data_IF_405095478397
#
_entry.id   IF_405095478397
#
_cell.length_a   1.000
_cell.length_b   1.000
_cell.length_c   1.000
_cell.angle_alpha   90.00
_cell.angle_beta   90.00
_cell.angle_gamma   90.00
#
_symmetry.space_group_name_H-M   'P 1'
#
loop_
_entity.id
_entity.type
_entity.pdbx_description
1 polymer ?
#
# COMPACT_ATOMS: atom_id res chain seq x y z
N UNK A 1 23.81 4.71 39.59
CA UNK A 1 22.41 4.95 39.33
C UNK A 1 22.20 4.61 37.97
N UNK A 2 20.86 3.64 37.94
CA UNK A 2 21.15 2.84 36.46
C UNK A 2 19.52 3.66 36.02
N UNK A 3 19.55 4.84 34.82
CA UNK A 3 18.07 5.20 34.73
C UNK A 3 17.77 3.93 33.65
N UNK A 4 16.52 3.57 34.36
CA UNK A 4 15.18 2.88 33.86
C UNK A 4 14.52 3.50 32.88
N UNK A 5 14.94 3.60 31.25
CA UNK A 5 13.84 4.09 30.20
C UNK A 5 12.56 3.67 30.00
N UNK A 6 11.65 4.40 30.33
CA UNK A 6 10.14 4.18 30.18
C UNK A 6 10.12 3.44 28.44
N UNK A 7 10.18 2.29 28.52
CA UNK A 7 9.59 1.50 26.94
C UNK A 7 8.16 1.81 27.32
N UNK A 8 7.55 3.31 26.56
CA UNK A 8 6.40 3.57 26.38
C UNK A 8 5.34 2.29 25.99
N UNK A 9 3.87 2.33 26.08
CA UNK A 9 3.19 1.75 26.77
C UNK A 9 2.91 1.04 25.37
N UNK A 10 3.44 -0.74 24.89
CA UNK A 10 3.07 -1.03 23.73
C UNK A 10 1.44 -1.76 23.26
N UNK A 11 0.46 -1.08 23.64
CA UNK A 11 -0.58 -0.93 23.49
C UNK A 11 -1.40 0.59 22.76
N UNK A 12 -0.73 1.30 23.10
CA UNK A 12 -0.81 3.37 22.65
C UNK A 12 -0.82 2.97 20.86
N UNK A 13 -0.01 2.35 20.34
CA UNK A 13 -0.03 2.47 18.78
C UNK A 13 -1.32 2.05 17.92
N UNK A 14 -1.14 0.63 18.33
CA UNK A 14 -2.23 -0.24 17.68
C UNK A 14 -3.86 0.52 17.86
N UNK A 15 -3.30 1.07 18.61
CA UNK A 15 -4.99 2.13 19.14
C UNK A 15 -5.05 3.26 18.58
N UNK A 16 -4.16 3.79 18.17
CA UNK A 16 -4.18 5.75 17.58
C UNK A 16 -4.27 4.68 16.13
N UNK A 17 -4.08 3.91 15.06
CA UNK A 17 -3.76 3.11 14.23
C UNK A 17 -5.31 2.98 13.50
N UNK A 18 -6.28 2.08 14.92
CA UNK A 18 -7.20 1.84 14.56
C UNK A 18 -8.35 2.86 14.61
N UNK A 19 -8.25 4.28 15.21
CA UNK A 19 -8.98 5.25 15.46
C UNK A 19 -8.72 6.44 13.87
N UNK A 20 -7.81 5.72 13.19
CA UNK A 20 -7.46 6.84 12.36
C UNK A 20 -8.00 5.87 11.13
N UNK A 21 -7.92 4.31 10.91
CA UNK A 21 -8.40 3.95 9.73
C UNK A 21 -9.66 4.01 10.22
N UNK A 22 -10.60 3.59 11.25
CA UNK A 22 -12.01 4.15 11.17
C UNK A 22 -12.45 5.77 11.10
N UNK A 23 -12.00 6.70 11.45
CA UNK A 23 -12.03 8.31 10.77
C UNK A 23 -11.96 8.14 9.17
N UNK A 24 -10.88 7.88 8.77
CA UNK A 24 -10.44 7.58 7.04
C UNK A 24 -11.48 7.30 6.27
N UNK A 25 -12.13 5.60 6.86
CA UNK A 25 -13.35 4.83 6.32
C UNK A 25 -14.63 6.18 6.24
N UNK A 26 -14.86 6.29 7.78
CA UNK A 26 -15.85 7.38 7.99
C UNK A 26 -16.48 8.58 6.76
N UNK A 27 -15.02 9.12 6.19
CA UNK A 27 -14.78 10.09 5.85
C UNK A 27 -14.80 9.80 4.25
N UNK A 28 -14.40 8.63 3.70
CA UNK A 28 -14.74 8.26 2.56
C UNK A 28 -16.10 7.99 1.93
N UNK A 29 -16.74 6.91 3.48
CA UNK A 29 -18.43 6.68 3.17
C UNK A 29 -19.32 8.06 3.23
N UNK A 30 -18.83 9.19 3.90
CA UNK A 30 -19.42 10.47 3.83
C UNK A 30 -19.04 11.25 2.53
N UNK A 31 -18.22 11.04 2.28
CA UNK A 31 -17.97 11.79 0.37
C UNK A 31 -18.88 10.89 -0.45
N UNK A 32 -18.95 9.46 -0.44
CA UNK A 32 -19.54 9.11 -1.61
C UNK A 32 -21.19 8.85 -1.17
N UNK A 33 -21.45 9.24 0.12
CA UNK A 33 -23.35 9.52 0.36
C UNK A 33 -23.50 11.16 -0.59
N UNK A 34 -22.69 11.97 -0.04
CA UNK A 34 -22.84 13.28 -0.08
C UNK A 34 -23.02 13.31 -1.92
N UNK A 35 -21.95 12.72 -2.30
CA UNK A 35 -21.88 12.28 -3.88
C UNK A 35 -23.38 11.73 -4.57
N UNK A 36 -23.29 10.71 -3.72
CA UNK A 36 -25.08 9.82 -4.07
C UNK A 36 -26.50 10.69 -4.00
N UNK A 37 -26.37 11.61 -3.32
CA UNK A 37 -27.63 12.38 -2.53
C UNK A 37 -27.34 13.51 -3.70
N UNK A 38 -26.35 14.51 -3.98
CA UNK A 38 -26.51 15.24 -5.16
C UNK A 38 -26.54 14.95 -6.52
N UNK A 39 -26.35 13.10 -6.84
CA UNK A 39 -26.61 12.69 -8.29
C UNK A 39 -28.25 12.14 -8.49
N UNK A 40 -29.06 12.03 -6.98
CA UNK A 40 -30.52 11.59 -6.82
C UNK A 40 -31.49 13.41 -7.01
N UNK A 41 -30.30 14.28 -6.85
CA UNK A 41 -31.26 15.40 -7.14
C UNK A 41 -31.00 16.37 -8.14
N UNK A 42 -29.87 15.71 -8.69
CA UNK A 42 -29.73 15.54 -10.46
C UNK A 42 -30.83 15.26 -11.07
N UNK A 43 -30.91 14.01 -10.66
CA UNK A 43 -31.59 12.94 -11.50
C UNK A 43 -32.70 13.46 -11.35
N UNK A 44 -33.78 13.56 -10.23
CA UNK A 44 -34.96 14.19 -9.76
C UNK A 44 -35.12 15.54 -10.42
N UNK A 45 -34.45 16.08 -11.02
CA UNK A 45 -34.54 17.71 -11.75
C UNK A 45 -34.36 17.52 -13.19
N UNK A 46 -33.92 16.18 -13.73
CA UNK A 46 -33.79 15.70 -15.31
C UNK A 46 -35.27 15.48 -15.80
N UNK A 47 -35.66 14.58 -14.75
CA UNK A 47 -37.28 14.25 -14.40
C UNK A 47 -37.89 15.15 -14.63
N UNK A 48 -37.91 15.97 -13.40
CA UNK A 48 -39.03 17.25 -13.85
C UNK A 48 -38.73 18.20 -15.09
N UNK A 49 -37.90 17.85 -15.73
CA UNK A 49 -37.51 19.20 -16.72
C UNK A 49 -38.19 18.39 -18.13
N UNK A 50 -37.77 17.22 -18.01
CA UNK A 50 -38.49 16.56 -18.88
C UNK A 50 -39.88 16.12 -19.15
N UNK A 51 -40.87 16.43 -17.60
CA UNK A 51 -41.96 15.79 -17.61
C UNK A 51 -42.88 17.16 -17.30
N UNK A 52 -42.38 18.36 -16.94
CA UNK A 52 -42.75 19.61 -16.64
C UNK A 52 -42.74 20.80 -18.05
N UNK A 53 -42.19 20.47 -18.55
CA UNK A 53 -41.82 21.36 -19.86
C UNK A 53 -41.63 23.07 -19.66
N UNK A 54 -40.39 22.92 -18.33
CA UNK A 54 -39.48 24.02 -18.13
C UNK A 54 -38.13 24.14 -18.61
N UNK A 55 -37.85 25.16 -19.18
CA UNK A 55 -36.30 25.53 -19.43
C UNK A 55 -35.40 24.50 -20.00
N UNK A 56 -34.53 24.50 -21.08
CA UNK A 56 -34.14 22.92 -21.35
C UNK A 56 -32.61 23.71 -20.24
N UNK A 57 -32.32 22.29 -19.64
CA UNK A 57 -31.31 21.53 -18.78
C UNK A 57 -30.12 21.67 -19.23
N UNK A 58 -29.22 22.45 -19.15
CA UNK A 58 -28.07 22.62 -20.06
C UNK A 58 -26.99 22.02 -18.62
N UNK A 59 -26.61 20.64 -18.93
CA UNK A 59 -25.63 19.80 -17.94
C UNK A 59 -24.90 20.73 -17.69
N UNK A 60 -23.97 21.20 -16.71
CA UNK A 60 -23.16 22.53 -16.66
C UNK A 60 -21.82 21.76 -16.28
N UNK A 61 -21.47 20.31 -15.57
CA UNK A 61 -20.71 19.90 -14.62
C UNK A 61 -20.50 18.02 -14.76
N UNK A 62 -20.81 17.53 -16.00
CA UNK A 62 -21.01 15.90 -16.10
C UNK A 62 -20.03 15.21 -16.05
N UNK A 63 -18.91 15.28 -16.56
CA UNK A 63 -17.21 14.47 -16.40
C UNK A 63 -16.31 15.00 -15.63
N UNK A 64 -16.07 16.48 -15.27
CA UNK A 64 -14.88 16.28 -14.02
C UNK A 64 -14.98 16.43 -12.66
N UNK A 65 -16.28 15.65 -12.24
CA UNK A 65 -16.33 15.22 -10.98
C UNK A 65 -16.30 13.49 -11.14
N UNK A 66 -16.21 12.72 -11.88
CA UNK A 66 -16.24 11.33 -11.63
C UNK A 66 -14.65 10.96 -12.00
N UNK A 67 -14.10 11.88 -12.92
CA UNK A 67 -12.58 12.26 -13.41
C UNK A 67 -12.40 12.53 -11.60
N UNK A 68 -12.43 13.67 -10.89
CA UNK A 68 -11.51 13.65 -10.07
C UNK A 68 -11.92 12.57 -8.63
N UNK A 69 -13.15 12.14 -8.66
CA UNK A 69 -12.98 10.79 -7.75
C UNK A 69 -12.57 9.96 -7.78
N UNK A 70 -12.60 9.67 -9.25
CA UNK A 70 -11.30 8.40 -9.88
C UNK A 70 -9.91 8.18 -9.47
N UNK A 71 -9.48 9.97 -9.82
CA UNK A 71 -8.43 9.92 -9.06
C UNK A 71 -7.94 9.42 -7.79
N UNK A 72 -9.00 10.26 -7.13
CA UNK A 72 -8.71 10.14 -5.37
C UNK A 72 -8.63 9.04 -4.91
N UNK A 73 -9.80 7.90 -5.34
CA UNK A 73 -9.67 6.90 -4.98
C UNK A 73 -9.02 6.18 -5.27
N UNK A 74 -8.05 5.76 -6.48
CA UNK A 74 -6.81 5.14 -6.66
C UNK A 74 -5.43 5.66 -6.43
N UNK A 75 -5.36 7.22 -5.82
CA UNK A 75 -4.47 7.46 -5.13
C UNK A 75 -4.16 6.72 -3.76
N UNK A 76 -5.54 6.83 -3.12
CA UNK A 76 -6.05 6.51 -1.74
C UNK A 76 -5.69 5.06 -1.79
N UNK A 77 -6.25 4.21 -2.81
CA UNK A 77 -5.52 2.91 -2.86
C UNK A 77 -4.43 2.44 -2.78
N UNK A 78 -3.60 3.51 -3.66
CA UNK A 78 -2.41 3.27 -4.26
C UNK A 78 -1.62 3.44 -2.28
N UNK A 79 -1.46 4.87 -1.45
CA UNK A 79 -1.37 5.12 -0.36
C UNK A 79 -1.69 3.77 0.18
N UNK A 80 -3.03 3.17 0.90
CA UNK A 80 -3.21 1.96 1.46
C UNK A 80 -2.65 0.71 1.10
N UNK A 81 -2.23 0.78 0.16
CA UNK A 81 -1.58 -0.18 -0.39
C UNK A 81 0.55 -0.58 -0.18
N UNK A 82 0.78 0.79 -0.18
CA UNK A 82 2.42 0.73 0.22
C UNK A 82 2.17 1.21 1.55
N UNK A 83 1.33 1.66 2.61
CA UNK A 83 1.28 1.51 3.77
C UNK A 83 1.01 -0.57 4.21
N UNK A 84 0.15 -0.75 3.62
CA UNK A 84 -0.69 -2.32 3.92
C UNK A 84 0.50 -3.59 3.95
N UNK A 85 1.25 -3.21 3.05
CA UNK A 85 2.32 -4.07 2.59
C UNK A 85 3.51 -3.34 3.11
N UNK A 86 3.85 -4.30 4.05
CA UNK A 86 4.95 -3.65 4.52
C UNK A 86 6.54 -3.67 4.15
N UNK A 87 6.84 -3.10 3.69
CA UNK A 87 8.17 -3.25 2.43
C UNK A 87 8.74 -4.43 3.47
N UNK A 88 9.15 -5.23 2.36
CA UNK A 88 9.73 -6.47 2.65
C UNK A 88 10.97 -6.12 3.34
N UNK A 89 11.00 -6.57 4.44
CA UNK A 89 12.21 -6.22 5.32
C UNK A 89 13.29 -6.74 4.89
N UNK A 90 13.85 -6.49 3.59
CA UNK A 90 15.26 -6.61 3.49
C UNK A 90 15.89 -7.25 4.68
N UNK A 91 16.03 -8.35 5.01
CA UNK A 91 16.33 -9.09 6.22
C UNK A 91 17.72 -8.68 5.80
N UNK A 92 18.65 -7.79 6.69
CA UNK A 92 20.04 -7.41 6.32
C UNK A 92 20.67 -8.91 5.75
N UNK A 93 20.96 -8.99 5.15
CA UNK A 93 21.61 -10.85 4.40
C UNK A 93 22.97 -10.79 5.05
N UNK A 94 23.34 -11.46 6.09
CA UNK A 94 24.61 -11.33 6.64
C UNK A 94 25.94 -11.27 5.23
N UNK A 95 26.34 -10.07 5.16
CA UNK A 95 27.52 -10.19 4.11
C UNK A 95 28.46 -11.15 4.55
N UNK A 96 28.21 -12.32 3.76
CA UNK A 96 28.75 -13.46 3.43
C UNK A 96 30.30 -12.89 3.47
N UNK A 97 31.11 -13.34 3.95
CA UNK A 97 32.41 -12.94 3.92
C UNK A 97 33.16 -13.88 2.77
N UNK A 98 34.62 -13.14 1.88
CA UNK A 98 34.87 -13.77 1.01
C UNK A 98 35.44 -15.41 1.17
N UNK A 99 34.61 -16.99 0.90
CA UNK A 99 35.36 -17.86 1.09
C UNK A 99 34.39 -19.12 0.42
N UNK A 100 34.77 -20.11 0.68
CA UNK A 100 33.83 -21.57 0.49
C UNK A 100 32.81 -22.07 0.92
N UNK A 101 31.38 -21.38 0.21
CA UNK A 101 30.16 -22.19 0.97
C UNK A 101 30.03 -23.57 -0.11
N UNK A 102 28.66 -23.93 -0.06
CA UNK A 102 27.95 -24.87 -0.62
C UNK A 102 27.81 -24.45 -1.31
N UNK A 103 27.72 -25.35 -2.51
CA UNK A 103 27.49 -24.96 -3.58
C UNK A 103 25.56 -25.00 -4.48
N UNK A 104 25.16 -24.33 -4.54
CA UNK A 104 23.11 -24.26 -4.42
C UNK A 104 22.52 -25.44 -5.58
N UNK A 105 23.81 -25.51 -6.62
CA UNK A 105 23.31 -26.23 -7.69
C UNK A 105 23.71 -27.67 -7.84
N UNK A 106 25.10 -27.91 -6.76
CA UNK A 106 25.66 -29.01 -6.04
C UNK A 106 26.11 -29.49 -5.18
N UNK A 107 25.49 -30.25 -4.34
CA UNK A 107 25.80 -29.72 -2.70
C UNK A 107 26.97 -30.57 -2.35
N UNK A 108 27.47 -31.74 -3.35
CA UNK A 108 28.89 -32.77 -3.47
C UNK A 108 30.27 -31.23 -3.71
N UNK A 109 30.13 -29.99 -4.22
CA UNK A 109 30.68 -28.89 -4.46
C UNK A 109 30.42 -27.56 -3.46
N UNK A 110 31.82 -27.01 -3.54
CA UNK A 110 31.60 -25.53 -2.98
C UNK A 110 32.55 -25.16 -3.63
N UNK A 111 30.96 -23.91 -3.60
CA UNK A 111 31.82 -22.04 -4.93
C UNK A 111 31.93 -21.38 -4.33
N UNK A 112 32.83 -20.73 -5.04
CA UNK A 112 33.62 -19.29 -4.09
C UNK A 112 32.85 -17.88 -3.78
N UNK A 113 32.54 -17.53 -3.08
CA UNK A 113 31.71 -16.19 -2.86
C UNK A 113 32.77 -15.00 -2.71
N UNK A 114 33.03 -14.15 -3.50
CA UNK A 114 34.34 -13.14 -3.45
C UNK A 114 33.42 -11.66 -2.47
N UNK A 115 32.39 -12.04 -1.66
CA UNK A 115 31.65 -11.01 -1.27
C UNK A 115 30.93 -9.89 -1.61
N UNK A 116 30.46 -9.85 -3.07
CA UNK A 116 29.99 -9.41 -3.70
C UNK A 116 28.74 -10.43 -4.64
N UNK A 117 29.29 -11.20 -4.98
CA UNK A 117 28.97 -12.01 -5.95
C UNK A 117 29.41 -13.42 -5.97
N UNK A 118 28.49 -14.73 -6.70
CA UNK A 118 29.01 -16.07 -6.45
C UNK A 118 30.00 -15.97 -7.92
N UNK A 119 31.32 -16.74 -7.93
CA UNK A 119 32.17 -16.62 -9.17
C UNK A 119 31.98 -17.94 -9.67
N UNK A 120 32.74 -18.37 -10.89
CA UNK A 120 32.18 -19.70 -11.17
C UNK A 120 33.90 -20.53 -10.76
N UNK A 121 34.38 -20.43 -9.71
CA UNK A 121 35.14 -21.17 -8.95
C UNK A 121 34.84 -22.00 -8.22
N UNK A 122 34.80 -23.62 -8.41
CA UNK A 122 34.54 -24.26 -7.69
C UNK A 122 35.27 -25.27 -7.33
N UNK A 123 35.06 -25.58 -6.07
CA UNK A 123 36.27 -27.20 -5.46
C UNK A 123 35.43 -28.33 -5.30
N UNK A 124 35.71 -29.43 -5.31
CA UNK A 124 35.50 -30.59 -4.35
C UNK A 124 35.03 -30.18 -2.71
N UNK A 125 34.51 -30.84 -2.02
CA UNK A 125 33.75 -30.93 -1.16
C UNK A 125 34.77 -31.88 -0.41
N UNK A 126 35.75 -31.79 0.53
CA UNK A 126 36.37 -32.67 1.16
C UNK A 126 35.71 -33.79 1.69
N UNK A 127 36.36 -35.11 1.28
CA UNK A 127 35.40 -36.50 1.58
C UNK A 127 35.89 -36.36 3.19
N UNK A 128 34.85 -36.41 4.34
CA UNK A 128 35.50 -37.30 5.41
C UNK A 128 34.89 -37.93 6.20
#
# INVERSE_FOLDING_TARGET
MSTQVDSGDPGVRPRIALLMALAGCTAVGAAFYFNAQRNAANAALEFASTYVGGAPYVPQDAPAVWIATGVAGLLFLGALLTWLIPGRATTPQPALIPGWYDDPDSPARLRYWDGGTWTEKTSNKPDH
#
